data_IF_358433511925
#
_entry.id   IF_358433511925
#
_cell.length_a   1.000
_cell.length_b   1.000
_cell.length_c   1.000
_cell.angle_alpha   90.00
_cell.angle_beta   90.00
_cell.angle_gamma   90.00
#
_symmetry.space_group_name_H-M   'P 1'
#
loop_
_entity.id
_entity.type
_entity.pdbx_description
1 polymer ?
#
# COMPACT_ATOMS: atom_id res chain seq x y z
N UNK A 1 -3.60 -2.91 33.28
CA UNK A 1 -3.21 -1.90 31.76
C UNK A 1 -4.66 -1.22 31.54
N UNK A 2 -5.57 -1.66 30.95
CA UNK A 2 -6.62 -0.74 30.47
C UNK A 2 -7.18 0.11 32.01
N UNK A 3 -7.28 -0.36 32.82
CA UNK A 3 -7.56 0.68 34.08
C UNK A 3 -6.59 1.93 34.32
N UNK A 4 -5.59 1.80 33.65
CA UNK A 4 -4.46 2.86 34.22
C UNK A 4 -4.57 3.73 32.70
N UNK A 5 -4.81 2.93 31.25
CA UNK A 5 -4.63 3.51 30.11
C UNK A 5 -6.01 2.76 29.22
N UNK A 6 -7.23 3.78 29.54
CA UNK A 6 -8.50 2.58 28.32
C UNK A 6 -7.90 2.98 26.71
N UNK A 7 -7.06 3.61 26.19
CA UNK A 7 -6.94 3.40 25.52
C UNK A 7 -5.48 2.00 24.45
N UNK A 8 -5.10 2.01 25.46
CA UNK A 8 -4.27 0.76 25.06
C UNK A 8 -4.61 -0.11 24.17
N UNK A 9 -3.81 -0.50 23.45
CA UNK A 9 -4.19 -1.96 22.32
C UNK A 9 -3.42 -3.21 23.12
N UNK A 10 -4.37 -4.16 23.80
CA UNK A 10 -4.38 -5.32 24.17
C UNK A 10 -3.93 -6.78 23.14
N UNK A 11 -2.92 -7.00 22.80
CA UNK A 11 -2.96 -8.27 22.27
C UNK A 11 -2.74 -9.60 23.23
N UNK A 12 -3.49 -10.93 22.45
CA UNK A 12 -3.33 -11.94 23.19
C UNK A 12 -2.89 -12.90 22.50
N UNK A 13 -1.98 -13.78 22.35
CA UNK A 13 -0.58 -14.87 21.54
C UNK A 13 -1.80 -16.28 22.05
N UNK A 14 -1.97 -16.32 20.43
CA UNK A 14 -2.90 -17.63 20.27
C UNK A 14 -1.67 -18.91 19.00
N UNK A 15 -2.18 -20.41 19.75
CA UNK A 15 -1.36 -20.93 18.87
C UNK A 15 -2.16 -20.86 17.55
N UNK A 16 -0.84 -21.22 16.42
CA UNK A 16 -1.23 -21.14 14.89
C UNK A 16 -2.06 -22.35 14.61
N UNK A 17 -3.56 -22.10 14.09
CA UNK A 17 -4.51 -23.49 13.58
C UNK A 17 -3.53 -24.04 12.53
N UNK A 18 -3.65 -25.66 13.01
CA UNK A 18 -3.23 -26.42 12.28
C UNK A 18 -1.72 -26.70 12.26
N UNK A 19 -0.74 -26.06 13.32
CA UNK A 19 0.73 -26.02 13.42
C UNK A 19 0.60 -26.34 14.95
N UNK A 20 2.19 -27.45 15.10
CA UNK A 20 2.45 -27.26 16.57
C UNK A 20 2.62 -26.02 17.23
N UNK A 21 1.73 -25.72 18.73
CA UNK A 21 1.08 -26.86 19.56
C UNK A 21 0.18 -26.84 19.16
N UNK A 22 -0.54 -26.29 17.51
CA UNK A 22 -2.37 -26.55 18.08
C UNK A 22 -2.96 -27.21 18.81
N UNK A 23 -4.12 -27.07 19.28
CA UNK A 23 -5.29 -28.33 19.84
C UNK A 23 -4.25 -28.87 20.77
N UNK A 24 -3.08 -28.58 21.41
CA UNK A 24 -2.51 -29.43 22.83
C UNK A 24 -3.01 -28.92 23.87
N UNK A 25 -3.99 -29.74 25.01
CA UNK A 25 -4.42 -29.60 26.04
C UNK A 25 -3.48 -30.39 27.22
N UNK A 26 -2.87 -29.20 28.05
CA UNK A 26 -1.79 -29.46 29.11
C UNK A 26 -2.52 -30.62 30.21
N UNK A 27 -1.30 -31.15 30.84
CA UNK A 27 -2.26 -32.19 32.07
C UNK A 27 -2.81 -31.31 33.21
N UNK A 28 -4.09 -31.70 33.11
CA UNK A 28 -4.62 -30.84 34.26
C UNK A 28 -5.63 -29.71 33.36
N UNK A 29 -5.67 -29.20 32.09
CA UNK A 29 -6.30 -28.29 31.45
C UNK A 29 -7.80 -29.51 31.17
N UNK A 30 -8.77 -28.54 31.01
CA UNK A 30 -10.28 -29.10 30.08
C UNK A 30 -9.90 -28.58 28.75
N UNK A 31 -9.56 -27.64 28.48
CA UNK A 31 -9.30 -26.73 26.80
C UNK A 31 -8.21 -26.87 26.60
N UNK A 32 -7.63 -26.73 24.82
CA UNK A 32 -6.31 -26.12 24.28
C UNK A 32 -6.01 -24.65 24.93
N UNK A 33 -5.02 -24.03 24.73
CA UNK A 33 -5.00 -22.95 25.19
C UNK A 33 -5.37 -21.83 23.72
N UNK A 34 -5.72 -21.88 23.20
CA UNK A 34 -6.80 -21.18 22.48
C UNK A 34 -8.41 -20.80 23.10
N UNK A 35 -8.46 -21.96 23.22
CA UNK A 35 -10.05 -21.51 23.56
C UNK A 35 -9.85 -21.25 25.40
N UNK A 36 -9.23 -21.67 25.75
CA UNK A 36 -8.91 -21.01 27.10
C UNK A 36 -8.23 -19.87 27.19
N UNK A 37 -7.23 -19.01 26.71
CA UNK A 37 -7.05 -18.17 26.24
C UNK A 37 -8.21 -16.98 26.00
N UNK A 38 -9.31 -17.43 24.67
CA UNK A 38 -9.95 -16.50 24.37
C UNK A 38 -11.46 -16.53 25.22
N UNK A 39 -11.60 -17.68 26.20
CA UNK A 39 -12.79 -17.27 26.99
C UNK A 39 -12.47 -16.79 28.18
N UNK A 40 -11.41 -16.37 28.24
CA UNK A 40 -11.05 -15.41 29.60
C UNK A 40 -10.53 -14.22 29.46
N UNK A 41 -9.78 -13.79 28.49
CA UNK A 41 -9.36 -13.03 27.91
C UNK A 41 -9.97 -11.97 26.62
N UNK A 42 -10.91 -12.89 26.24
CA UNK A 42 -11.25 -12.16 24.49
C UNK A 42 -12.24 -11.43 25.12
N UNK A 43 -12.68 -10.65 26.11
CA UNK A 43 -14.45 -9.80 26.27
C UNK A 43 -13.04 -8.35 26.52
N UNK A 44 -11.57 -8.54 26.80
CA UNK A 44 -11.01 -7.20 27.37
C UNK A 44 -9.74 -6.90 26.30
N UNK A 45 -9.20 -7.75 24.99
CA UNK A 45 -8.07 -7.65 24.41
C UNK A 45 -8.58 -6.99 22.82
N UNK A 46 -8.04 -6.39 22.39
CA UNK A 46 -8.12 -5.72 20.91
C UNK A 46 -8.12 -6.46 19.50
N UNK A 47 -6.94 -7.11 19.96
CA UNK A 47 -6.33 -8.40 18.69
C UNK A 47 -5.88 -9.88 19.12
N UNK A 48 -5.70 -10.57 18.69
CA UNK A 48 -4.77 -12.17 18.71
C UNK A 48 -3.26 -11.86 18.20
N UNK A 49 -2.78 -12.59 18.59
CA UNK A 49 -1.15 -12.46 18.16
C UNK A 49 -1.08 -14.24 17.62
N UNK A 50 -0.53 -14.34 16.48
CA UNK A 50 -0.50 -15.74 15.66
C UNK A 50 0.63 -15.43 15.07
N UNK A 51 1.89 -16.60 15.11
CA UNK A 51 3.23 -16.60 14.32
C UNK A 51 2.79 -18.01 13.23
N UNK A 52 3.21 -17.25 12.19
CA UNK A 52 3.10 -17.97 10.89
C UNK A 52 4.67 -18.74 10.03
N UNK A 53 5.13 -20.13 10.50
CA UNK A 53 6.54 -19.83 10.22
C UNK A 53 6.10 -21.74 9.33
N UNK A 54 5.91 -21.83 7.95
CA UNK A 54 5.57 -22.95 7.60
C UNK A 54 6.56 -23.91 7.11
N UNK A 55 6.15 -24.80 7.40
CA UNK A 55 7.39 -25.73 7.12
C UNK A 55 7.32 -26.46 5.79
N UNK A 56 8.55 -26.66 5.04
CA UNK A 56 8.19 -26.97 3.86
C UNK A 56 9.35 -28.05 3.12
N UNK A 57 9.07 -28.93 2.78
CA UNK A 57 9.57 -30.21 1.49
C UNK A 57 10.12 -30.01 0.36
N UNK A 58 9.87 -28.75 -0.14
CA UNK A 58 10.63 -28.14 -1.39
C UNK A 58 10.38 -26.78 -1.75
N UNK A 59 10.94 -26.19 -2.38
CA UNK A 59 10.44 -24.60 -2.74
C UNK A 59 9.33 -24.64 -3.32
N UNK A 60 8.69 -25.73 -4.40
CA UNK A 60 7.50 -25.19 -4.37
C UNK A 60 6.49 -24.94 -3.76
N UNK A 61 6.68 -26.43 -2.63
CA UNK A 61 5.67 -26.32 -1.32
C UNK A 61 5.69 -25.29 -0.84
N UNK A 62 6.81 -24.63 -0.45
CA UNK A 62 7.01 -23.36 0.05
C UNK A 62 6.32 -22.46 -0.39
N UNK A 63 6.42 -22.15 -1.65
CA UNK A 63 6.21 -21.20 -2.64
C UNK A 63 4.20 -21.37 -2.33
N UNK A 64 3.35 -22.49 -2.64
CA UNK A 64 2.41 -22.70 -2.48
C UNK A 64 1.63 -22.40 -1.20
N UNK A 65 2.62 -22.32 -0.21
CA UNK A 65 1.99 -22.19 1.42
C UNK A 65 1.16 -20.59 1.63
N UNK A 66 1.48 -19.95 1.22
CA UNK A 66 0.29 -18.60 1.32
C UNK A 66 -0.92 -18.62 0.89
N UNK A 67 -1.02 -19.14 -0.32
CA UNK A 67 -2.50 -18.89 -1.09
C UNK A 67 -3.16 -20.21 -0.12
N UNK A 68 -2.48 -21.33 -0.10
CA UNK A 68 -3.03 -22.81 0.34
C UNK A 68 -3.50 -22.84 2.03
N UNK A 69 -2.63 -21.99 2.77
CA UNK A 69 -2.87 -22.14 4.37
C UNK A 69 -3.46 -21.06 4.82
N UNK A 70 -2.54 -20.06 4.37
CA UNK A 70 -3.53 -18.32 5.39
C UNK A 70 -4.70 -18.77 5.66
N UNK A 71 -5.70 -18.70 4.15
CA UNK A 71 -7.10 -18.60 4.20
C UNK A 71 -7.91 -19.01 4.90
N UNK A 72 -7.46 -20.56 5.41
CA UNK A 72 -7.89 -21.60 6.48
C UNK A 72 -7.64 -21.22 7.81
N UNK A 73 -6.03 -20.60 7.88
CA UNK A 73 -5.71 -20.34 9.30
C UNK A 73 -6.66 -18.59 9.89
N UNK A 74 -6.47 -18.25 8.98
CA UNK A 74 -7.12 -16.28 9.18
C UNK A 74 -8.62 -17.20 9.61
N UNK A 75 -9.03 -17.85 8.81
CA UNK A 75 -10.97 -18.28 9.07
C UNK A 75 -10.89 -19.31 10.48
N UNK A 76 -9.62 -19.63 10.60
CA UNK A 76 -10.28 -20.70 11.66
C UNK A 76 -10.05 -20.02 12.98
N UNK A 77 -8.85 -19.04 13.19
CA UNK A 77 -8.74 -17.86 14.30
C UNK A 77 -10.09 -17.19 14.35
N UNK A 78 -10.70 -16.31 13.46
CA UNK A 78 -11.61 -15.39 12.83
C UNK A 78 -12.84 -16.53 14.05
N UNK A 79 -12.88 -17.87 13.53
CA UNK A 79 -14.27 -18.59 14.37
C UNK A 79 -14.12 -18.91 15.72
N UNK A 80 -12.95 -18.75 15.68
CA UNK A 80 -12.15 -18.83 17.39
C UNK A 80 -12.54 -17.63 17.92
N UNK A 81 -11.99 -16.60 17.98
CA UNK A 81 -12.89 -15.23 18.32
C UNK A 81 -14.17 -15.01 18.56
N UNK A 82 -14.76 -15.08 17.64
CA UNK A 82 -16.31 -15.20 17.06
C UNK A 82 -16.99 -15.88 18.16
N UNK A 83 -16.42 -17.38 18.21
CA UNK A 83 -17.20 -17.96 19.61
C UNK A 83 -16.79 -17.71 21.28
N UNK A 84 -15.66 -16.95 21.45
CA UNK A 84 -14.71 -17.52 22.65
C UNK A 84 -14.57 -15.79 23.38
N UNK A 85 -14.86 -14.65 22.33
CA UNK A 85 -14.30 -13.28 23.06
C UNK A 85 -15.66 -12.66 23.06
N UNK A 86 -17.21 -13.27 23.28
CA UNK A 86 -18.16 -12.95 23.52
C UNK A 86 -18.70 -11.74 22.69
N UNK A 87 -19.49 -10.40 22.94
CA UNK A 87 -19.77 -9.50 22.73
C UNK A 87 -18.87 -8.49 22.25
N UNK A 88 -17.31 -8.75 22.28
CA UNK A 88 -16.44 -8.41 21.94
C UNK A 88 -15.75 -8.69 20.84
N UNK A 89 -16.15 -9.89 20.01
CA UNK A 89 -15.88 -10.55 19.37
C UNK A 89 -15.59 -9.56 17.87
N UNK A 90 -15.83 -8.76 17.41
CA UNK A 90 -16.32 -7.80 15.92
C UNK A 90 -15.06 -7.07 16.12
N UNK A 91 -14.51 -6.46 17.58
CA UNK A 91 -13.50 -5.42 17.89
C UNK A 91 -12.44 -6.11 18.09
N UNK A 92 -12.07 -7.60 17.87
CA UNK A 92 -10.45 -8.16 18.05
C UNK A 92 -10.27 -8.27 16.85
N UNK A 93 -9.06 -7.53 16.81
CA UNK A 93 -8.11 -8.22 15.26
C UNK A 93 -7.39 -9.38 15.57
N UNK A 94 -6.56 -9.56 14.38
CA UNK A 94 -5.58 -10.27 14.21
C UNK A 94 -4.16 -9.64 13.31
N UNK A 95 -3.17 -9.95 14.70
CA UNK A 95 -1.99 -9.70 14.42
C UNK A 95 -1.01 -10.62 14.14
N UNK A 96 -0.26 -10.59 12.79
CA UNK A 96 0.89 -11.61 12.39
C UNK A 96 1.70 -11.35 12.94
N UNK A 97 2.75 -11.49 14.56
CA UNK A 97 3.68 -10.43 14.83
C UNK A 97 4.94 -11.24 14.04
N UNK A 98 5.29 -12.12 13.75
CA UNK A 98 6.31 -13.60 13.51
C UNK A 98 5.39 -13.72 12.20
N UNK A 99 6.33 -13.73 11.12
CA UNK A 99 6.26 -15.23 9.59
C UNK A 99 7.34 -14.85 9.15
N UNK A 100 8.25 -16.56 9.05
CA UNK A 100 9.58 -16.62 7.55
C UNK A 100 9.27 -17.61 7.57
N UNK A 101 10.37 -18.34 7.03
CA UNK A 101 10.39 -19.35 6.51
C UNK A 101 11.12 -20.63 7.68
N UNK A 102 10.65 -21.70 6.95
CA UNK A 102 12.11 -22.59 7.49
C UNK A 102 13.16 -23.11 6.86
N UNK A 103 13.36 -22.85 5.17
CA UNK A 103 14.47 -23.31 4.73
C UNK A 103 14.07 -21.86 3.94
N UNK A 104 15.15 -22.01 2.79
CA UNK A 104 15.90 -21.37 1.79
C UNK A 104 15.62 -19.63 2.45
N UNK A 105 16.20 -19.37 2.91
CA UNK A 105 15.77 -18.22 3.77
C UNK A 105 16.23 -17.13 3.29
N UNK A 106 17.69 -17.16 2.73
CA UNK A 106 18.65 -16.16 1.87
C UNK A 106 18.65 -15.64 0.55
N UNK A 107 17.44 -16.92 0.24
CA UNK A 107 17.67 -17.26 -1.30
C UNK A 107 16.18 -16.30 -2.29
N UNK A 108 16.45 -16.62 -3.50
CA UNK A 108 15.01 -16.59 -4.27
C UNK A 108 13.55 -17.02 -3.96
N UNK A 109 13.66 -17.92 -3.58
CA UNK A 109 12.10 -18.73 -3.10
C UNK A 109 11.59 -18.02 -1.88
N UNK A 110 12.81 -17.63 -1.06
CA UNK A 110 12.09 -16.84 0.16
C UNK A 110 11.75 -15.05 -0.31
N UNK A 111 12.77 -14.71 -1.45
CA UNK A 111 12.34 -13.25 -1.73
C UNK A 111 10.49 -13.32 -2.51
N UNK A 112 10.24 -14.41 -2.87
CA UNK A 112 8.82 -14.52 -3.61
C UNK A 112 7.97 -14.70 -2.52
N UNK A 113 8.24 -16.10 -1.84
CA UNK A 113 7.85 -16.07 -0.42
C UNK A 113 6.99 -14.94 0.25
N UNK A 114 7.82 -13.65 1.21
CA UNK A 114 7.64 -12.87 1.63
C UNK A 114 6.56 -12.15 1.03
N UNK A 115 6.88 -11.72 0.36
CA UNK A 115 5.58 -10.20 -0.12
C UNK A 115 4.22 -11.30 -0.48
N UNK A 116 4.27 -12.06 -0.68
CA UNK A 116 3.34 -13.33 -0.83
C UNK A 116 2.32 -13.89 0.01
N UNK A 117 3.41 -13.75 1.26
CA UNK A 117 2.82 -13.96 2.82
C UNK A 117 2.51 -13.09 3.49
N UNK A 118 2.94 -11.78 3.25
CA UNK A 118 2.49 -10.37 4.11
C UNK A 118 1.44 -9.88 3.28
N UNK A 119 1.03 -10.29 1.79
CA UNK A 119 -0.47 -9.78 1.59
C UNK A 119 -1.60 -10.68 1.38
N UNK A 120 -0.94 -12.17 1.58
CA UNK A 120 -2.20 -12.74 1.97
C UNK A 120 -2.63 -12.63 2.89
N UNK A 121 -1.64 -12.48 4.49
CA UNK A 121 -2.25 -12.34 5.63
C UNK A 121 -3.33 -11.14 5.36
N UNK A 122 -2.86 -9.99 4.81
CA UNK A 122 -3.38 -8.70 5.22
C UNK A 122 -4.94 -9.12 3.88
N UNK A 123 -5.24 -9.42 3.19
CA UNK A 123 -6.04 -9.81 2.36
C UNK A 123 -7.26 -11.04 3.39
N UNK A 124 -7.14 -11.51 3.87
CA UNK A 124 -7.40 -12.38 5.11
C UNK A 124 -7.81 -11.61 6.52
N UNK A 125 -7.58 -10.50 6.78
CA UNK A 125 -7.82 -9.60 7.66
C UNK A 125 -7.15 -9.40 9.09
N UNK A 126 -5.63 -9.85 8.39
CA UNK A 126 -4.70 -8.94 9.87
C UNK A 126 -4.57 -7.74 9.63
N UNK A 127 -4.07 -7.04 10.36
CA UNK A 127 -4.31 -5.56 10.22
C UNK A 127 -2.72 -4.79 10.81
N UNK A 128 -2.11 -6.09 11.09
CA UNK A 128 -0.55 -6.46 10.85
C UNK A 128 0.17 -7.30 10.17
N UNK A 129 1.15 -7.68 9.60
CA UNK A 129 2.21 -8.59 9.76
C UNK A 129 3.31 -8.33 9.78
N UNK A 130 4.07 -9.30 10.46
CA UNK A 130 5.54 -8.61 10.98
C UNK A 130 6.43 -9.55 10.72
N UNK A 131 7.59 -9.45 9.54
CA UNK A 131 8.52 -10.29 9.17
C UNK A 131 9.82 -10.46 10.02
N UNK A 132 9.56 -11.94 10.47
CA UNK A 132 10.93 -12.10 11.60
C UNK A 132 11.85 -12.56 11.09
N UNK A 133 13.37 -11.93 10.62
CA UNK A 133 13.94 -10.60 11.39
C UNK A 133 14.53 -9.56 10.66
N UNK A 134 15.01 -8.73 11.12
CA UNK A 134 15.72 -7.59 10.50
C UNK A 134 17.30 -8.26 10.74
N UNK A 135 17.42 -8.79 11.54
CA UNK A 135 19.21 -9.46 11.52
C UNK A 135 18.66 -10.79 12.28
N UNK A 136 19.26 -11.76 12.36
CA UNK A 136 19.55 -13.09 13.61
C UNK A 136 20.87 -13.91 13.79
N UNK A 137 21.84 -13.47 12.60
CA UNK A 137 22.93 -14.37 13.04
C UNK A 137 22.99 -15.63 12.58
N UNK A 138 23.68 -16.26 11.34
CA UNK A 138 24.39 -17.46 11.39
C UNK A 138 25.41 -18.02 12.06
N UNK A 139 25.35 -18.97 12.02
CA UNK A 139 26.69 -20.46 12.75
C UNK A 139 27.38 -20.66 11.89
N UNK A 140 27.52 -20.46 10.40
CA UNK A 140 28.03 -20.69 9.57
C UNK A 140 28.29 -22.27 8.84
N UNK A 141 27.54 -23.28 9.52
CA UNK A 141 27.73 -24.80 9.86
C UNK A 141 26.58 -25.53 8.78
N UNK A 142 25.28 -24.10 8.11
CA UNK A 142 24.61 -24.64 7.25
C UNK A 142 24.35 -24.19 6.26
N UNK A 143 25.60 -23.52 5.85
CA UNK A 143 25.83 -22.74 4.13
C UNK A 143 25.24 -23.72 3.07
N UNK A 144 24.31 -23.54 2.24
CA UNK A 144 24.18 -24.23 0.85
C UNK A 144 23.91 -23.21 -0.22
N UNK A 145 23.73 -23.70 -1.02
CA UNK A 145 23.56 -22.88 -2.02
C UNK A 145 21.76 -23.28 -2.94
N UNK A 146 21.13 -22.50 -2.91
CA UNK A 146 19.80 -22.65 -3.73
C UNK A 146 19.77 -22.10 -4.71
N UNK A 147 19.18 -22.20 -6.10
CA UNK A 147 19.24 -21.44 -7.28
C UNK A 147 20.25 -20.73 -7.76
N UNK A 148 21.74 -20.63 -7.58
CA UNK A 148 23.01 -20.33 -7.93
C UNK A 148 23.29 -18.91 -6.84
N UNK A 149 22.36 -18.90 -5.91
CA UNK A 149 22.67 -18.12 -4.52
C UNK A 149 23.06 -18.65 -3.36
N UNK A 150 23.80 -17.46 -2.09
CA UNK A 150 24.50 -18.41 -1.16
C UNK A 150 23.05 -18.62 -0.07
N UNK A 151 22.82 -19.90 0.19
CA UNK A 151 21.97 -19.95 1.30
C UNK A 151 22.44 -19.73 3.03
N UNK A 152 22.81 -19.06 3.57
CA UNK A 152 22.89 -19.10 5.48
C UNK A 152 22.80 -19.42 5.91
N UNK A 153 21.24 -19.81 5.68
CA UNK A 153 20.82 -20.40 7.04
C UNK A 153 20.39 -19.13 8.02
N UNK A 154 20.19 -17.92 7.70
CA UNK A 154 20.29 -16.71 8.15
C UNK A 154 18.55 -16.42 8.19
N UNK A 155 17.54 -16.20 9.25
CA UNK A 155 16.66 -16.06 9.38
C UNK A 155 16.16 -13.91 9.03
N UNK A 156 17.31 -13.34 8.99
CA UNK A 156 17.30 -11.73 8.56
C UNK A 156 16.82 -11.88 6.99
N UNK A 157 16.33 -10.58 7.27
CA UNK A 157 16.39 -9.92 5.48
C UNK A 157 17.50 -9.29 5.32
N UNK A 158 18.64 -9.03 6.62
CA UNK A 158 19.65 -8.12 6.29
C UNK A 158 20.60 -8.92 7.03
N UNK A 159 22.13 -9.24 6.46
CA UNK A 159 23.29 -9.75 6.79
C UNK A 159 23.49 -9.10 8.00
N UNK A 160 23.89 -10.13 9.06
CA UNK A 160 24.36 -10.12 10.22
C UNK A 160 25.80 -9.62 10.36
N UNK A 161 26.16 -9.54 9.18
CA UNK A 161 27.91 -9.56 9.01
C UNK A 161 28.91 -10.48 10.04
N UNK A 162 28.28 -11.81 10.02
CA UNK A 162 28.89 -13.30 10.23
C UNK A 162 30.18 -13.59 9.26
N UNK A 163 31.27 -14.83 9.98
CA UNK A 163 32.36 -15.05 9.05
C UNK A 163 32.17 -15.43 7.34
N UNK A 164 31.12 -15.96 7.66
CA UNK A 164 30.48 -16.58 5.99
C UNK A 164 29.36 -15.80 5.28
N UNK A 165 29.36 -14.87 6.38
CA UNK A 165 28.21 -13.49 5.82
C UNK A 165 28.89 -12.63 4.39
N UNK A 166 27.88 -11.77 3.92
CA UNK A 166 28.65 -10.80 3.27
C UNK A 166 28.51 -9.92 4.36
N UNK A 167 29.06 -8.42 4.08
CA UNK A 167 29.30 -7.19 5.36
C UNK A 167 27.58 -7.04 5.75
N UNK A 168 28.27 -6.82 7.27
CA UNK A 168 26.46 -6.30 7.96
C UNK A 168 25.98 -5.23 7.00
N UNK A 169 24.41 -5.18 7.17
CA UNK A 169 23.16 -4.67 6.52
C UNK A 169 23.07 -5.13 5.11
N UNK A 170 24.08 -6.02 4.57
CA UNK A 170 23.89 -6.46 3.11
C UNK A 170 22.57 -7.39 2.97
N UNK A 171 21.57 -6.74 1.93
CA UNK A 171 20.03 -6.91 1.71
C UNK A 171 20.22 -8.71 0.87
N UNK A 172 19.04 -9.66 1.94
CA UNK A 172 19.12 -11.09 0.95
C UNK A 172 17.73 -10.49 0.09
N UNK A 173 17.49 -11.64 -0.31
CA UNK A 173 16.48 -12.07 -1.15
C UNK A 173 14.96 -11.13 -0.69
N UNK A 174 14.70 -11.48 0.09
CA UNK A 174 13.11 -11.31 1.33
C UNK A 174 13.04 -9.60 1.57
N UNK A 175 14.37 -9.26 1.96
CA UNK A 175 14.42 -7.51 1.96
C UNK A 175 13.85 -7.01 0.55
N UNK A 176 14.27 -7.23 -0.74
CA UNK A 176 14.02 -6.80 -2.34
C UNK A 176 12.21 -7.39 -2.42
N UNK A 177 12.32 -8.63 -2.07
CA UNK A 177 10.67 -9.25 -2.30
C UNK A 177 9.85 -8.11 -1.25
N UNK A 178 10.23 -8.34 0.27
CA UNK A 178 8.93 -7.37 0.86
C UNK A 178 9.06 -6.01 0.30
N UNK A 179 10.18 -5.27 0.12
CA UNK A 179 10.52 -3.96 -0.98
C UNK A 179 9.41 -3.90 -1.92
N UNK A 180 9.10 -4.60 -2.51
CA UNK A 180 8.06 -5.04 -3.85
C UNK A 180 6.79 -4.39 -3.09
N UNK A 181 6.49 -4.81 -1.78
CA UNK A 181 5.12 -4.26 -1.39
C UNK A 181 4.55 -2.73 -1.30
N UNK A 182 6.41 -2.26 -1.10
CA UNK A 182 5.80 -0.82 -1.39
C UNK A 182 5.61 0.00 -2.37
N UNK A 183 5.97 -0.42 -3.59
CA UNK A 183 5.76 -0.76 -5.01
C UNK A 183 4.51 -0.61 -5.07
N UNK A 184 3.77 -1.75 -4.96
CA UNK A 184 2.17 -2.11 -5.16
C UNK A 184 1.39 -1.54 -4.39
N UNK A 185 1.74 -0.91 -2.71
CA UNK A 185 0.53 -0.19 -2.00
C UNK A 185 1.79 1.24 -1.23
N UNK A 186 0.53 1.62 -1.50
CA UNK A 186 1.19 3.07 -0.14
C UNK A 186 0.07 3.59 1.06
N UNK A 187 -0.05 3.91 2.10
CA UNK A 187 -1.15 4.17 2.97
C UNK A 187 -2.40 5.40 2.40
N UNK A 188 -3.42 4.66 2.74
CA UNK A 188 -4.72 5.18 2.10
C UNK A 188 -5.17 4.62 0.69
N UNK A 189 -4.31 3.48 -0.05
CA UNK A 189 -4.73 1.90 -0.44
C UNK A 189 -5.73 1.39 -0.09
N UNK A 190 -6.60 0.91 -1.07
CA UNK A 190 -7.21 0.04 -0.53
C UNK A 190 -6.91 -1.80 -1.27
N UNK A 191 -6.71 -3.07 -0.60
CA UNK A 191 -6.27 -4.02 -0.69
C UNK A 191 -7.85 -4.53 -2.00
N UNK A 192 -7.98 -4.78 -3.37
CA UNK A 192 -8.91 -5.54 -3.88
C UNK A 192 -8.42 -6.93 -4.05
N UNK A 193 -9.68 -7.30 -3.82
CA UNK A 193 -10.04 -9.29 -4.63
C UNK A 193 -8.81 -9.74 -5.81
N UNK A 194 -8.53 -10.62 -5.93
CA UNK A 194 -7.74 -10.96 -6.91
C UNK A 194 -7.95 -12.77 -6.72
N UNK A 195 -7.81 -12.96 -8.41
CA UNK A 195 -7.97 -14.38 -8.99
C UNK A 195 -6.98 -14.91 -9.82
N UNK A 196 -6.41 -15.96 -9.51
CA UNK A 196 -5.12 -16.49 -11.12
C UNK A 196 -5.83 -17.68 -10.99
N UNK A 197 -5.88 -17.80 -12.31
CA UNK A 197 -6.05 -19.12 -13.08
C UNK A 197 -5.38 -20.30 -13.22
N UNK A 198 -4.25 -19.76 -12.65
CA UNK A 198 -2.76 -20.62 -12.05
C UNK A 198 -1.88 -20.58 -11.11
N UNK A 199 -1.77 -21.70 -10.02
CA UNK A 199 -1.41 -21.32 -8.90
C UNK A 199 0.16 -21.27 -8.55
N UNK A 200 0.80 -21.29 -10.51
CA UNK A 200 2.13 -20.09 -10.28
C UNK A 200 2.43 -18.81 -10.43
N UNK A 201 1.27 -18.46 -10.43
CA UNK A 201 1.26 -17.18 -10.62
C UNK A 201 0.54 -16.85 -9.39
N UNK A 202 0.91 -16.06 -8.23
CA UNK A 202 0.22 -15.31 -7.53
C UNK A 202 -0.25 -13.66 -7.86
N UNK A 203 -1.62 -13.10 -7.25
CA UNK A 203 -1.76 -11.98 -7.76
C UNK A 203 -2.18 -11.33 -6.69
N UNK A 204 -1.82 -9.55 -6.48
CA UNK A 204 -2.13 -8.97 -5.30
C UNK A 204 -2.41 -7.50 -5.49
N UNK A 205 -3.37 -7.21 -5.74
CA UNK A 205 -4.11 -5.51 -5.84
C UNK A 205 -4.29 -4.68 -5.42
N UNK A 206 -4.14 -3.45 -5.65
CA UNK A 206 -4.70 -2.11 -4.39
C UNK A 206 -4.97 -1.38 -5.53
N UNK A 207 -6.68 -0.57 -4.90
CA UNK A 207 -7.26 0.59 -5.65
C UNK A 207 -6.29 1.50 -4.84
N UNK A 208 -6.04 2.76 -5.72
CA UNK A 208 -5.33 3.90 -5.17
C UNK A 208 -6.25 4.74 -5.12
N UNK A 209 -5.61 6.01 -4.51
CA UNK A 209 -6.77 7.34 -3.85
C UNK A 209 -6.21 7.87 -4.65
N UNK A 210 -5.98 7.57 -6.16
CA UNK A 210 -5.91 8.67 -7.20
C UNK A 210 -6.40 7.75 -8.80
N UNK A 211 -6.88 6.83 -7.56
CA UNK A 211 -7.90 5.97 -9.18
C UNK A 211 -6.97 5.10 -9.73
N UNK A 212 -5.92 4.40 -10.11
CA UNK A 212 -4.62 3.65 -10.67
C UNK A 212 -5.14 2.70 -9.10
N UNK A 213 -4.67 1.60 -10.57
CA UNK A 213 -5.31 -0.06 -10.00
C UNK A 213 -3.36 -0.19 -10.27
N UNK A 214 -2.80 -1.30 -8.83
CA UNK A 214 -1.68 -1.73 -8.93
C UNK A 214 -1.84 -3.04 -8.72
N UNK A 215 -1.33 -3.96 -9.47
CA UNK A 215 -1.09 -5.36 -9.35
C UNK A 215 0.10 -6.13 -9.13
N UNK A 216 0.48 -6.36 -8.37
CA UNK A 216 1.67 -7.61 -7.95
C UNK A 216 1.44 -8.90 -8.58
N UNK A 217 2.03 -9.20 -9.02
CA UNK A 217 2.31 -10.85 -10.15
C UNK A 217 3.69 -11.54 -9.04
N UNK A 218 3.83 -12.49 -9.28
CA UNK A 218 4.42 -13.26 -8.33
C UNK A 218 4.50 -14.42 -9.60
N UNK A 219 5.63 -14.85 -9.80
CA UNK A 219 5.91 -15.81 -10.74
C UNK A 219 6.79 -16.61 -9.94
N UNK A 220 5.96 -18.77 -9.64
CA UNK A 220 6.95 -19.16 -8.93
C UNK A 220 7.76 -20.23 -9.97
N UNK A 221 7.66 -19.86 -10.78
CA UNK A 221 8.20 -20.96 -11.98
C UNK A 221 9.66 -20.84 -11.60
N UNK A 222 10.59 -21.55 -11.95
CA UNK A 222 11.85 -21.19 -11.66
C UNK A 222 12.44 -21.22 -13.02
N UNK A 223 11.89 -21.62 -13.75
CA UNK A 223 12.76 -21.77 -15.38
C UNK A 223 12.13 -21.09 -16.56
N UNK A 224 10.96 -20.53 -16.66
CA UNK A 224 9.88 -20.41 -17.47
C UNK A 224 9.51 -18.86 -16.70
N UNK A 225 9.58 -17.90 -18.07
CA UNK A 225 8.74 -16.74 -17.89
C UNK A 225 7.25 -16.75 -18.72
N UNK A 226 6.14 -16.10 -18.22
CA UNK A 226 4.59 -16.22 -18.04
C UNK A 226 4.06 -15.17 -18.73
N UNK A 227 3.40 -14.91 -19.84
CA UNK A 227 2.92 -14.14 -20.33
C UNK A 227 1.13 -14.37 -19.90
N UNK A 228 0.85 -13.24 -18.90
CA UNK A 228 0.15 -13.12 -17.87
C UNK A 228 -1.51 -12.55 -18.81
N UNK A 229 -2.59 -12.62 -18.85
CA UNK A 229 -3.44 -12.00 -19.01
C UNK A 229 -4.33 -11.60 -18.24
N UNK A 230 -4.36 -9.58 -18.10
CA UNK A 230 -5.03 -9.42 -16.97
C UNK A 230 -6.51 -8.88 -17.61
N UNK A 231 -7.50 -9.24 -16.68
CA UNK A 231 -8.63 -8.62 -16.64
C UNK A 231 -9.36 -7.84 -15.00
N UNK A 232 -10.24 -7.31 -15.28
CA UNK A 232 -10.47 -6.11 -13.98
C UNK A 232 -11.50 -5.82 -14.03
N UNK A 233 -12.81 -6.30 -12.83
CA UNK A 233 -13.92 -5.73 -12.81
C UNK A 233 -14.37 -4.74 -12.14
N UNK A 234 -15.09 -3.54 -12.92
CA UNK A 234 -15.28 -1.74 -12.37
C UNK A 234 -13.75 -1.22 -12.68
N UNK A 235 -13.15 -1.58 -13.65
CA UNK A 235 -11.86 -1.03 -13.81
C UNK A 235 -11.40 -0.97 -15.45
N UNK A 236 -11.44 0.22 -16.30
CA UNK A 236 -11.33 0.44 -17.45
C UNK A 236 -9.51 1.09 -17.95
N UNK A 237 -8.33 0.24 -17.96
CA UNK A 237 -7.02 0.60 -17.59
C UNK A 237 -6.74 1.70 -19.33
N UNK A 238 -6.18 2.36 -18.79
CA UNK A 238 -5.42 3.25 -19.97
C UNK A 238 -4.64 2.08 -20.96
N UNK A 239 -4.49 2.99 -22.57
CA UNK A 239 -4.20 2.11 -23.29
C UNK A 239 -2.32 2.52 -23.23
N UNK A 240 -2.06 3.82 -22.65
CA UNK A 240 -1.13 3.72 -22.33
C UNK A 240 -0.18 2.43 -21.81
N UNK A 241 1.38 2.55 -21.97
CA UNK A 241 2.06 1.13 -21.59
C UNK A 241 2.32 1.77 -19.84
N UNK A 242 2.05 0.21 -19.08
CA UNK A 242 2.29 0.74 -17.60
C UNK A 242 3.78 1.21 -17.07
N UNK A 243 3.58 1.23 -15.99
CA UNK A 243 4.88 1.50 -15.39
C UNK A 243 5.45 0.12 -14.93
N UNK A 244 6.22 -0.34 -14.57
CA UNK A 244 6.55 -1.91 -13.93
C UNK A 244 7.42 -1.85 -13.52
N UNK A 245 7.42 -2.24 -12.29
CA UNK A 245 8.37 -2.86 -11.44
C UNK A 245 8.74 -3.90 -11.32
N UNK A 246 10.31 -4.65 -10.78
CA UNK A 246 10.61 -5.82 -11.44
C UNK A 246 12.15 -6.16 -10.48
N UNK A 247 11.48 -7.09 -9.33
CA UNK A 247 12.19 -7.73 -8.50
C UNK A 247 12.97 -9.41 -9.22
N UNK A 248 13.98 -9.24 -9.61
CA UNK A 248 14.49 -10.66 -10.99
C UNK A 248 15.17 -11.64 -9.71
N UNK A 249 15.09 -13.41 -10.38
CA UNK A 249 15.81 -14.03 -9.63
C UNK A 249 16.95 -13.49 -9.27
N UNK A 250 17.77 -13.83 -8.10
CA UNK A 250 19.09 -13.15 -7.38
C UNK A 250 19.63 -11.69 -7.79
N UNK A 251 18.55 -11.10 -8.42
CA UNK A 251 18.98 -9.39 -8.17
C UNK A 251 18.73 -9.00 -6.89
N UNK A 252 19.85 -8.17 -6.67
CA UNK A 252 20.45 -7.03 -5.93
C UNK A 252 19.63 -5.49 -5.93
N UNK A 253 18.68 -5.03 -6.40
CA UNK A 253 17.85 -4.28 -6.64
C UNK A 253 16.63 -4.23 -7.64
N UNK A 254 15.68 -3.97 -7.32
CA UNK A 254 14.12 -3.29 -8.16
C UNK A 254 14.57 -2.34 -8.93
N UNK A 255 14.09 -2.50 -10.24
CA UNK A 255 14.30 -1.84 -11.67
C UNK A 255 12.80 -1.28 -11.80
N UNK A 256 12.60 -0.35 -12.78
CA UNK A 256 11.29 0.45 -13.04
C UNK A 256 11.69 0.03 -14.65
N UNK A 257 10.27 -0.03 -15.63
CA UNK A 257 10.73 0.31 -17.13
C UNK A 257 9.17 0.43 -17.27
N UNK A 258 8.77 0.88 -18.63
CA UNK A 258 7.45 0.86 -19.24
C UNK A 258 7.36 0.12 -20.18
N UNK A 259 6.71 -0.74 -19.74
CA UNK A 259 6.13 -1.93 -20.41
C UNK A 259 5.01 -3.11 -20.45
N UNK A 260 4.45 -3.65 -21.72
CA UNK A 260 4.00 -4.43 -21.94
C UNK A 260 2.75 -3.68 -22.04
N UNK A 261 1.49 -4.39 -21.59
CA UNK A 261 -0.14 -3.25 -21.83
C UNK A 261 -0.64 -3.32 -20.49
N UNK A 262 -1.73 -2.83 -20.16
CA UNK A 262 -2.66 -2.83 -19.29
C UNK A 262 -3.47 -4.14 -18.95
N UNK A 263 -3.27 -4.92 -20.26
CA UNK A 263 -3.84 -6.55 -20.19
C UNK A 263 -3.01 -7.39 -20.57
N UNK A 264 -1.96 -7.43 -20.84
CA UNK A 264 -1.02 -7.98 -20.92
C UNK A 264 0.55 -7.38 -20.30
N UNK A 265 0.86 -8.63 -19.83
CA UNK A 265 2.40 -8.92 -19.07
C UNK A 265 3.21 -10.21 -18.83
N UNK A 266 4.07 -9.69 -18.87
CA UNK A 266 5.21 -10.71 -19.05
C UNK A 266 6.56 -10.68 -17.74
N UNK A 267 5.65 -11.95 -17.11
CA UNK A 267 6.10 -12.15 -15.78
C UNK A 267 7.79 -13.27 -16.22
N UNK A 268 8.91 -12.29 -15.23
CA UNK A 268 9.90 -13.82 -15.59
C UNK A 268 9.92 -14.99 -14.61
N UNK A 269 10.41 -15.75 -14.81
CA UNK A 269 11.26 -16.83 -14.18
C UNK A 269 11.39 -16.46 -12.99
N UNK A 270 10.52 -17.05 -11.69
CA UNK A 270 11.07 -16.16 -9.95
C UNK A 270 11.58 -14.97 -10.40
N UNK A 271 10.43 -14.10 -10.60
CA UNK A 271 10.15 -12.55 -10.36
C UNK A 271 9.23 -12.47 -9.25
N UNK A 272 9.15 -10.96 -9.26
CA UNK A 272 7.92 -9.66 -8.28
C UNK A 272 7.86 -9.02 -9.51
N UNK A 273 6.66 -8.62 -9.88
CA UNK A 273 6.55 -7.65 -10.84
C UNK A 273 5.34 -7.19 -10.29
N UNK A 274 5.15 -5.26 -10.53
CA UNK A 274 4.33 -4.64 -9.66
C UNK A 274 4.04 -3.79 -11.06
N UNK A 275 2.70 -3.98 -11.85
CA UNK A 275 2.45 -3.41 -12.97
C UNK A 275 1.48 -2.04 -12.55
N UNK A 276 1.65 -0.81 -12.34
CA UNK A 276 1.41 0.41 -11.82
C UNK A 276 0.07 0.51 -13.42
N UNK A 277 -1.04 0.72 -13.38
CA UNK A 277 -2.11 1.29 -14.16
C UNK A 277 -3.19 2.28 -13.98
N UNK A 278 -2.81 3.28 -14.77
CA UNK A 278 -3.95 4.57 -15.14
C UNK A 278 -5.20 3.72 -15.77
N UNK A 279 -6.28 4.63 -15.18
CA UNK A 279 -7.79 4.54 -15.43
C UNK A 279 -7.39 4.71 -17.45
N UNK A 280 -8.47 4.66 -17.80
CA UNK A 280 -8.21 4.71 -19.02
C UNK A 280 -9.13 6.56 -19.51
N UNK A 281 -8.39 7.19 -20.21
CA UNK A 281 -8.48 8.82 -20.39
C UNK A 281 -9.97 8.95 -21.59
N UNK A 282 -10.19 7.82 -21.67
CA UNK A 282 -12.08 7.72 -22.34
C UNK A 282 -13.35 7.40 -21.40
N UNK A 283 -12.89 6.86 -20.22
CA UNK A 283 -13.70 7.06 -18.47
C UNK A 283 -13.49 8.01 -17.73
N UNK A 284 -13.29 9.53 -18.24
CA UNK A 284 -12.71 10.39 -16.94
C UNK A 284 -14.24 10.31 -16.47
N UNK A 285 -14.57 9.42 -14.96
CA UNK A 285 -15.20 9.88 -13.81
C UNK A 285 -14.85 10.93 -13.32
N UNK A 286 -15.38 11.60 -12.97
CA UNK A 286 -14.78 12.87 -12.34
C UNK A 286 -14.85 12.39 -10.79
N UNK A 287 -13.01 12.82 -10.68
CA UNK A 287 -12.92 12.18 -9.59
C UNK A 287 -13.60 13.60 -8.22
N UNK A 288 -13.98 13.46 -7.51
CA UNK A 288 -14.45 14.49 -6.69
C UNK A 288 -13.65 14.04 -4.95
N UNK A 289 -12.61 14.87 -4.69
CA UNK A 289 -11.70 14.40 -3.39
C UNK A 289 -11.56 15.92 -2.68
N UNK A 290 -10.56 15.64 -1.61
CA UNK A 290 -10.35 17.16 -0.68
C UNK A 290 -8.62 17.03 -2.32
N UNK A 291 -8.32 18.22 -2.18
CA UNK A 291 -6.52 18.97 -2.35
C UNK A 291 -6.09 18.93 -1.13
N UNK A 292 -5.58 18.15 -0.80
CA UNK A 292 -4.33 18.41 0.71
C UNK A 292 -3.36 18.59 0.75
N UNK A 293 -2.86 20.17 1.48
CA UNK A 293 -1.51 20.59 1.84
C UNK A 293 -1.13 20.21 2.27
N UNK A 294 0.70 18.58 1.90
CA UNK A 294 0.95 18.12 2.58
C UNK A 294 1.87 18.73 3.59
N UNK A 295 2.10 19.87 3.55
CA UNK A 295 3.48 20.87 4.50
C UNK A 295 2.03 21.50 5.67
N UNK A 296 0.95 21.75 5.01
CA UNK A 296 -0.08 22.12 6.53
C UNK A 296 -1.22 20.80 7.34
N UNK A 297 -0.65 19.86 6.64
CA UNK A 297 -1.55 18.75 6.84
C UNK A 297 -3.33 19.64 6.87
N UNK A 298 -3.39 20.16 5.84
CA UNK A 298 -5.10 20.92 5.44
C UNK A 298 -5.53 20.98 4.58
N UNK A 299 -6.48 21.27 4.20
CA UNK A 299 -7.54 21.01 2.79
C UNK A 299 -7.52 22.34 1.78
N UNK A 300 -7.55 22.93 1.01
CA UNK A 300 -7.41 23.23 -0.21
C UNK A 300 -8.75 23.72 0.05
N UNK A 301 -9.82 25.36 0.43
CA UNK A 301 -10.95 25.63 0.83
C UNK A 301 -11.14 27.09 0.19
N UNK A 302 -12.67 27.33 0.14
CA UNK A 302 -13.42 28.68 -0.62
C UNK A 302 -13.98 29.32 0.12
N UNK A 303 -13.53 30.31 0.98
CA UNK A 303 -14.04 31.04 1.94
C UNK A 303 -15.29 31.31 2.34
N UNK A 304 -16.12 30.80 3.29
CA UNK A 304 -17.12 30.69 3.11
C UNK A 304 -18.13 29.58 1.95
N UNK A 305 -17.79 28.75 1.80
CA UNK A 305 -18.40 28.33 0.61
C UNK A 305 -18.91 29.35 -0.93
N UNK A 306 -18.29 30.39 -0.86
CA UNK A 306 -18.62 31.26 -1.95
C UNK A 306 -18.38 30.85 -3.27
N UNK A 307 -19.14 31.04 -4.46
CA UNK A 307 -19.88 30.92 -5.75
C UNK A 307 -19.47 32.47 -6.81
N UNK A 308 -19.12 33.31 -5.76
CA UNK A 308 -18.22 34.46 -6.51
C UNK A 308 -16.79 34.48 -6.90
N UNK A 309 -17.23 34.90 -7.82
CA UNK A 309 -15.43 34.71 -8.82
C UNK A 309 -14.69 35.83 -8.11
N UNK A 310 -13.28 35.37 -8.80
CA UNK A 310 -12.32 35.73 -7.89
C UNK A 310 -12.09 35.39 -6.59
N UNK A 311 -12.86 34.76 -5.98
CA UNK A 311 -12.61 34.51 -4.43
C UNK A 311 -11.01 33.61 -4.51
N UNK A 312 -10.15 34.09 -3.74
CA UNK A 312 -9.18 33.43 -3.81
C UNK A 312 -8.86 32.27 -2.74
N UNK A 313 -8.18 31.07 -3.09
CA UNK A 313 -8.49 29.84 -2.10
C UNK A 313 -7.43 30.10 -1.15
N UNK A 314 -7.60 28.98 0.01
CA UNK A 314 -7.29 29.28 1.38
C UNK A 314 -7.13 27.90 1.63
N UNK A 315 -6.34 28.10 2.70
CA UNK A 315 -5.89 26.76 3.26
C UNK A 315 -7.87 26.58 4.87
N UNK A 316 -7.79 25.46 4.80
CA UNK A 316 -8.63 25.22 6.21
C UNK A 316 -8.53 23.77 6.70
N UNK A 317 -8.75 23.51 7.84
CA UNK A 317 -9.23 22.00 8.60
C UNK A 317 -10.34 21.16 7.32
N UNK A 318 -9.56 20.26 7.06
CA UNK A 318 -10.01 19.16 6.09
C UNK A 318 -11.64 18.77 6.97
N UNK A 319 -13.04 19.35 5.98
CA UNK A 319 -14.18 18.67 6.45
C UNK A 319 -15.05 18.39 5.51
N UNK A 320 -14.72 18.19 4.62
CA UNK A 320 -15.77 17.45 3.74
C UNK A 320 -16.78 18.06 3.28
N UNK A 321 -16.78 19.29 3.54
CA UNK A 321 -17.20 20.22 2.67
C UNK A 321 -17.67 20.84 1.58
N UNK A 322 -18.74 21.35 0.80
CA UNK A 322 -18.96 21.20 -0.82
C UNK A 322 -17.62 23.04 -1.51
N UNK A 323 -17.11 23.51 -0.32
CA UNK A 323 -16.04 24.32 -1.13
C UNK A 323 -14.45 23.57 -0.71
N UNK A 324 -14.48 22.18 -0.68
CA UNK A 324 -13.31 21.47 -0.63
C UNK A 324 -13.32 20.10 -1.40
N UNK A 325 -14.41 19.93 -2.16
CA UNK A 325 -14.96 18.73 -2.64
C UNK A 325 -14.48 19.16 -4.03
N UNK A 326 -13.38 19.15 -4.79
CA UNK A 326 -12.69 19.66 -5.73
C UNK A 326 -13.04 18.02 -7.17
N UNK A 327 -13.69 18.50 -8.15
CA UNK A 327 -13.88 17.91 -9.44
C UNK A 327 -13.00 17.72 -10.09
N UNK A 328 -11.87 16.49 -10.64
CA UNK A 328 -11.16 16.68 -11.27
C UNK A 328 -11.44 16.25 -12.56
N UNK A 329 -11.53 17.06 -13.96
CA UNK A 329 -12.01 16.68 -14.96
C UNK A 329 -10.70 16.24 -16.19
N UNK A 330 -11.40 15.75 -16.98
CA UNK A 330 -10.77 15.22 -18.16
C UNK A 330 -9.60 16.78 -19.03
N UNK A 331 -10.84 17.50 -19.00
CA UNK A 331 -9.79 18.64 -19.33
C UNK A 331 -8.76 19.38 -18.65
N UNK A 332 -8.37 18.66 -17.67
CA UNK A 332 -7.18 19.43 -16.36
C UNK A 332 -7.75 20.30 -15.22
N UNK A 333 -9.23 20.76 -15.33
CA UNK A 333 -9.62 20.87 -14.07
C UNK A 333 -9.63 20.85 -13.08
N UNK A 334 -9.86 21.83 -12.35
CA UNK A 334 -10.48 21.23 -10.63
C UNK A 334 -11.61 22.07 -10.83
N UNK A 335 -12.65 21.38 -9.95
CA UNK A 335 -14.20 22.40 -10.15
C UNK A 335 -14.81 22.04 -8.64
N UNK A 336 -14.84 23.09 -8.27
CA UNK A 336 -15.83 23.11 -7.45
C UNK A 336 -17.41 23.30 -7.43
N UNK A 337 -18.22 22.42 -6.73
CA UNK A 337 -19.51 23.06 -6.62
C UNK A 337 -20.34 21.92 -8.48
N UNK A 338 -19.39 21.18 -8.88
CA UNK A 338 -20.05 20.68 -10.06
C UNK A 338 -20.73 19.67 -10.23
N UNK A 339 -21.95 20.05 -8.86
CA UNK A 339 -23.38 19.68 -8.89
C UNK A 339 -24.56 21.12 -8.76
N UNK A 340 -23.84 21.94 -8.92
CA UNK A 340 -25.31 22.97 -8.89
C UNK A 340 -24.75 24.34 -10.40
N UNK A 341 -26.05 24.89 -9.98
CA UNK A 341 -25.79 25.35 -11.60
C UNK A 341 -24.66 26.27 -11.88
N UNK A 342 -23.89 26.33 -11.09
CA UNK A 342 -22.76 27.66 -10.81
C UNK A 342 -21.48 26.82 -10.76
N UNK A 343 -21.10 25.68 -11.81
CA UNK A 343 -20.00 24.89 -11.36
C UNK A 343 -18.57 26.32 -11.40
N UNK A 344 -17.61 26.46 -10.17
CA UNK A 344 -16.28 26.90 -10.54
C UNK A 344 -15.22 26.09 -10.63
N UNK A 345 -14.19 26.99 -11.51
CA UNK A 345 -12.43 26.16 -11.71
C UNK A 345 -11.95 27.17 -11.15
N UNK A 346 -10.89 26.31 -10.17
CA UNK A 346 -9.32 27.12 -9.65
C UNK A 346 -8.83 27.38 -11.04
N UNK A 347 -8.80 29.00 -10.74
CA UNK A 347 -7.97 29.86 -12.09
C UNK A 347 -7.09 30.85 -11.32
N UNK A 348 -6.15 30.77 -12.13
CA UNK A 348 -5.05 31.73 -12.38
C UNK A 348 -5.67 32.90 -12.54
N UNK A 349 -5.89 34.11 -11.35
CA UNK A 349 -6.43 35.14 -11.13
C UNK A 349 -5.58 36.23 -12.59
N UNK A 350 -6.95 36.76 -13.53
CA UNK A 350 -6.67 37.85 -14.43
C UNK A 350 -5.81 36.89 -15.37
N UNK A 351 -5.73 35.87 -15.51
CA UNK A 351 -4.69 34.91 -16.51
C UNK A 351 -3.26 35.29 -16.05
N UNK A 352 -3.06 35.48 -14.84
CA UNK A 352 -1.76 35.89 -14.44
C UNK A 352 -0.59 34.57 -14.76
N UNK A 353 0.07 34.80 -14.83
CA UNK A 353 1.65 33.63 -14.98
C UNK A 353 3.21 34.58 -14.11
N UNK A 354 3.13 35.09 -13.13
CA UNK A 354 3.97 35.63 -12.68
C UNK A 354 4.16 35.18 -10.60
N UNK A 355 5.25 34.98 -10.77
CA UNK A 355 5.12 34.26 -9.09
C UNK A 355 4.31 35.18 -8.08
N UNK A 356 3.22 35.07 -7.44
CA UNK A 356 2.50 35.58 -6.26
C UNK A 356 1.16 35.93 -7.02
N UNK A 357 0.64 35.35 -8.55
CA UNK A 357 -0.70 35.07 -8.61
C UNK A 357 -1.47 34.30 -7.65
N UNK A 358 -2.40 35.25 -7.45
CA UNK A 358 -3.80 34.50 -6.14
C UNK A 358 -4.47 32.85 -7.29
N UNK A 359 -4.59 32.16 -6.59
CA UNK A 359 -5.42 30.96 -7.07
C UNK A 359 -6.79 31.05 -6.90
N UNK A 360 -7.61 31.80 -7.40
CA UNK A 360 -9.02 31.92 -7.84
C UNK A 360 -9.70 31.04 -8.00
N UNK A 361 -11.14 30.98 -7.86
CA UNK A 361 -11.93 30.60 -8.45
C UNK A 361 -13.01 31.68 -9.23
N UNK A 362 -12.71 30.82 -10.82
CA UNK A 362 -13.93 31.71 -11.28
C UNK A 362 -14.80 30.71 -12.24
N UNK A 363 -15.88 31.18 -13.02
CA UNK A 363 -16.63 30.48 -14.09
C UNK A 363 -15.78 29.44 -14.70
N UNK A 364 -16.05 28.62 -14.70
CA UNK A 364 -15.62 27.52 -16.21
C UNK A 364 -15.60 27.60 -17.66
N UNK A 365 -14.50 28.16 -17.93
CA UNK A 365 -14.50 28.82 -19.11
C UNK A 365 -13.43 27.89 -20.31
N UNK A 366 -12.79 26.54 -19.76
CA UNK A 366 -11.85 26.08 -20.87
C UNK A 366 -10.58 26.65 -20.82
N UNK A 367 -10.38 27.86 -20.83
CA UNK A 367 -8.71 28.64 -20.92
C UNK A 367 -7.74 27.95 -20.01
N UNK A 368 -6.98 27.73 -20.76
CA UNK A 368 -5.47 27.49 -19.92
C UNK A 368 -5.00 27.88 -18.79
N UNK A 369 -5.52 28.79 -18.35
CA UNK A 369 -5.25 29.53 -17.00
C UNK A 369 -6.28 28.45 -15.70
N UNK A 370 -7.09 28.08 -16.45
CA UNK A 370 -7.85 26.92 -15.31
C UNK A 370 -7.44 25.41 -15.44
N UNK A 371 -6.39 25.05 -15.98
CA UNK A 371 -5.63 23.77 -16.23
C UNK A 371 -4.54 23.60 -15.71
N UNK A 372 -4.59 22.47 -14.64
CA UNK A 372 -3.68 21.85 -14.12
C UNK A 372 -2.73 20.80 -14.06
N UNK A 373 -1.42 20.76 -14.32
CA UNK A 373 -1.33 19.22 -14.02
C UNK A 373 -1.05 18.58 -12.75
N UNK A 374 -1.11 17.43 -12.52
CA UNK A 374 -0.78 16.88 -11.44
C UNK A 374 0.11 16.14 -11.32
N UNK A 375 1.61 16.35 -11.10
CA UNK A 375 2.64 15.36 -10.94
C UNK A 375 2.84 14.61 -10.09
N UNK A 376 3.91 13.09 -10.73
CA UNK A 376 4.47 12.11 -9.63
C UNK A 376 4.93 12.66 -8.31
N UNK A 377 5.74 13.89 -8.38
CA UNK A 377 6.42 14.49 -7.74
C UNK A 377 5.49 14.82 -6.28
N UNK A 378 4.53 15.00 -6.50
CA UNK A 378 3.35 16.19 -5.42
C UNK A 378 3.28 16.99 -5.84
N UNK A 379 3.51 17.53 -7.05
CA UNK A 379 3.35 18.93 -7.06
C UNK A 379 1.66 19.22 -8.13
N UNK A 380 1.91 20.38 -8.06
CA UNK A 380 0.09 20.55 -9.11
C UNK A 380 0.73 21.94 -9.90
N UNK A 381 1.11 21.77 -11.20
CA UNK A 381 1.57 23.19 -11.61
C UNK A 381 0.43 23.70 -12.71
N UNK A 382 -0.02 24.80 -12.76
CA UNK A 382 -0.32 25.72 -14.04
C UNK A 382 -0.06 25.79 -15.68
N UNK A 383 -1.40 24.97 -16.13
CA UNK A 383 -0.74 24.77 -17.91
C UNK A 383 -0.30 25.79 -18.60
N UNK A 384 -1.08 27.11 -17.99
CA UNK A 384 -0.39 28.19 -18.55
C UNK A 384 0.98 28.50 -18.44
N UNK A 385 1.39 28.65 -17.09
CA UNK A 385 2.40 29.38 -16.86
C UNK A 385 3.69 28.71 -16.16
N UNK A 386 3.26 27.45 -16.44
CA UNK A 386 4.36 26.10 -15.63
C UNK A 386 4.59 26.54 -14.03
N UNK A 387 3.60 27.26 -13.34
CA UNK A 387 4.29 27.57 -12.03
C UNK A 387 2.99 26.73 -11.20
N UNK A 388 3.83 26.34 -9.93
CA UNK A 388 3.28 25.81 -8.66
C UNK A 388 2.58 26.20 -8.15
N UNK A 389 1.10 25.21 -7.63
CA UNK A 389 0.50 25.66 -6.95
C UNK A 389 0.70 25.96 -5.38
N UNK A 390 1.00 27.10 -4.82
CA UNK A 390 2.25 27.38 -3.82
C UNK A 390 1.15 27.31 -2.20
N UNK A 391 1.11 26.97 -1.18
CA UNK A 391 0.70 27.52 -0.27
C UNK A 391 1.64 28.44 0.27
N UNK A 392 1.09 30.16 0.58
CA UNK A 392 1.59 31.49 0.31
C UNK A 392 2.92 31.51 1.67
N UNK A 393 3.92 31.55 1.42
CA UNK A 393 4.86 31.68 2.85
C UNK A 393 4.92 30.37 3.63
N UNK A 394 4.77 29.23 3.32
CA UNK A 394 4.44 28.20 3.98
C UNK A 394 3.91 28.61 5.35
N UNK A 395 2.81 28.67 5.19
CA UNK A 395 1.25 29.30 6.28
C UNK A 395 1.00 27.74 6.56
N UNK A 396 0.52 27.55 7.89
CA UNK A 396 -0.33 26.14 8.43
C UNK A 396 -1.46 26.49 9.14
N UNK A 397 -1.72 27.91 9.27
CA UNK A 397 -2.92 28.36 9.75
C UNK A 397 -4.10 28.11 8.77
N UNK A 398 -5.35 27.88 9.36
CA UNK A 398 -6.39 28.31 8.76
C UNK A 398 -6.28 30.05 8.37
N UNK A 399 -7.22 29.89 6.98
CA UNK A 399 -7.22 30.98 6.07
C UNK A 399 -5.96 31.43 5.47
N UNK A 400 -4.69 30.54 5.57
CA UNK A 400 -3.46 30.97 4.61
C UNK A 400 -3.41 30.80 3.34
N UNK A 401 -3.15 31.97 2.38
CA UNK A 401 -3.84 32.48 0.99
C UNK A 401 -3.51 30.80 0.30
N UNK A 402 -3.47 30.39 -0.98
CA UNK A 402 -2.99 29.70 -1.55
C UNK A 402 -2.54 30.84 -3.00
N UNK A 403 -1.04 30.87 -3.69
CA UNK A 403 -0.82 31.49 -4.84
C UNK A 403 -0.01 30.24 -6.32
N UNK A 404 0.20 30.89 -6.91
CA UNK A 404 1.34 30.81 -8.17
C UNK A 404 2.65 30.93 -7.75
N UNK A 405 3.24 29.96 -7.96
CA UNK A 405 4.84 30.66 -7.31
C UNK A 405 5.67 29.79 -8.18
N UNK A 406 7.08 30.21 -8.09
CA UNK A 406 8.40 28.89 -8.94
C UNK A 406 8.25 27.52 -8.34
N UNK A 407 8.00 26.98 -8.75
CA UNK A 407 8.28 25.35 -8.67
C UNK A 407 9.81 25.71 -7.89
N UNK A 408 9.51 24.88 -6.62
CA UNK A 408 11.13 24.15 -5.72
C UNK A 408 11.44 23.31 -5.81
N UNK A 409 12.56 22.38 -5.72
CA UNK A 409 12.71 21.45 -5.33
C UNK A 409 12.63 21.16 -3.88
N UNK A 410 11.85 20.34 -3.41
CA UNK A 410 11.64 19.74 -1.96
C UNK A 410 10.46 20.69 -1.40
N UNK A 411 10.14 21.90 -1.89
CA UNK A 411 8.94 22.42 -1.01
C UNK A 411 8.14 22.07 -0.22
N UNK A 412 8.06 22.08 0.73
CA UNK A 412 6.67 21.46 1.33
C UNK A 412 5.37 22.06 1.32
N UNK A 413 5.62 23.46 0.68
CA UNK A 413 3.96 24.11 1.20
C UNK A 413 4.12 24.32 -0.43
N UNK A 414 4.22 23.53 -1.70
CA UNK A 414 3.88 23.28 -2.81
C UNK A 414 3.75 21.54 -3.50
N UNK A 415 3.77 20.77 -1.57
CA UNK A 415 3.06 19.49 -2.16
C UNK A 415 1.89 19.43 -1.55
N UNK A 416 1.25 18.45 -2.61
CA UNK A 416 -0.37 18.45 -2.61
C UNK A 416 -0.45 16.74 -3.08
N UNK A 417 -1.28 15.82 -2.00
CA UNK A 417 -2.19 15.05 -2.59
C UNK A 417 -3.61 15.28 -2.95
N UNK A 418 -4.30 13.90 -3.23
CA UNK A 418 -5.88 14.15 -3.84
C UNK A 418 -6.56 12.92 -3.35
N UNK A 419 -7.34 12.95 -2.60
CA UNK A 419 -8.14 12.18 -2.27
C UNK A 419 -9.11 12.38 -1.17
#
# INVERSE_FOLDING_TARGET
MKAVDPGIKIGAVLTTPGSWPDGIVGPGDTQDWNHTVLSIAGPKIDFVIVHDYPTSTSEADLLAKPQTNVPNMAGTVRSLINQYAGSNAPNVGIAITETNVDKYKDTAPNGLFAPDQILTWAENGAFTVDYWAMHNGTDCSHVTTVDGATDYDEGGVLASGSSCEPPLNTPFAPYYGISMVSKLAQSGDSLIKTSSSTPLISAHAVHRGNGDVNVMLINKDPNNSTTVSLSYNGFTPSSAAPTVYSYLKNGTSITSSTSGTATTQTVPAYSVVVVQMHPSSGGSGSSTGALHAVGAGKCLDIDNSTTTAGTQAQLWDCNGGTAQALTRTAAKEFRLYAGTSTPMCLDNAGNGTANGTAAVIWQCNGQSNQQWNVNSNGTITSVQSGLCLDVSGYGTANGTKVQLWACGSNQSNQQWTFG
#
